data_IF_268838423824
#
_entry.id   IF_268838423824
#
_cell.length_a   1.000
_cell.length_b   1.000
_cell.length_c   1.000
_cell.angle_alpha   90.00
_cell.angle_beta   90.00
_cell.angle_gamma   90.00
#
_symmetry.space_group_name_H-M   'P 1'
#
loop_
_entity.id
_entity.type
_entity.pdbx_description
1 polymer ?
#
# COMPACT_ATOMS: atom_id res chain seq x y z
N UNK A 1 -27.23 5.10 0.83
CA UNK A 1 -27.20 6.00 -0.21
C UNK A 1 -28.64 7.17 0.10
N UNK A 2 -27.99 8.62 -0.10
CA UNK A 2 -29.53 9.34 0.26
C UNK A 2 -28.81 10.73 0.03
N UNK A 3 -30.51 11.53 -0.22
CA UNK A 3 -30.38 12.91 -0.15
C UNK A 3 -29.95 13.47 1.37
N UNK A 4 -28.87 14.09 1.21
CA UNK A 4 -28.51 14.81 2.59
C UNK A 4 -28.78 16.48 2.45
N UNK A 5 -29.02 17.25 3.41
CA UNK A 5 -29.40 18.81 3.51
C UNK A 5 -30.80 19.21 3.95
N UNK A 6 -30.91 20.71 3.91
CA UNK A 6 -31.86 21.55 3.95
C UNK A 6 -33.12 21.29 2.57
N UNK A 7 -34.40 21.58 2.98
CA UNK A 7 -35.25 22.13 1.96
C UNK A 7 -34.56 22.82 0.65
N UNK A 8 -33.46 24.14 0.94
CA UNK A 8 -33.03 24.46 -0.07
C UNK A 8 -31.78 24.13 -0.88
N UNK A 9 -30.99 23.25 0.02
CA UNK A 9 -29.71 22.42 -0.72
C UNK A 9 -29.31 21.35 -0.37
N UNK A 10 -29.52 20.09 -1.01
CA UNK A 10 -29.77 18.96 -1.51
C UNK A 10 -28.47 18.66 -1.86
N UNK A 11 -27.16 18.13 -1.22
CA UNK A 11 -26.25 17.00 -1.80
C UNK A 11 -26.36 15.56 -1.89
N UNK A 12 -25.97 14.50 -2.59
CA UNK A 12 -25.85 13.66 -2.45
C UNK A 12 -24.68 13.11 -2.06
N UNK A 13 -24.92 12.54 -0.99
CA UNK A 13 -23.77 11.52 -0.12
C UNK A 13 -24.13 10.40 0.23
N UNK A 14 -22.80 10.02 0.72
CA UNK A 14 -22.89 8.40 0.46
C UNK A 14 -22.67 8.29 2.21
N UNK A 15 -23.68 7.61 2.94
CA UNK A 15 -23.33 7.23 4.34
C UNK A 15 -22.92 6.39 4.43
N UNK A 16 -22.11 5.51 4.92
CA UNK A 16 -21.85 4.01 4.93
C UNK A 16 -20.72 4.32 5.66
N UNK A 17 -20.52 3.03 6.75
CA UNK A 17 -19.36 2.72 7.32
C UNK A 17 -17.81 2.71 7.01
N UNK A 18 -17.85 1.79 5.40
CA UNK A 18 -16.96 2.34 3.71
C UNK A 18 -16.22 3.70 4.10
N UNK A 19 -17.38 4.68 3.90
CA UNK A 19 -16.69 5.81 4.04
C UNK A 19 -15.49 6.38 5.47
N UNK A 20 -15.71 5.90 6.30
CA UNK A 20 -15.45 6.27 7.67
C UNK A 20 -13.57 5.38 7.65
N UNK A 21 -14.13 3.89 7.18
CA UNK A 21 -12.86 3.41 6.50
C UNK A 21 -12.26 4.00 5.94
N UNK A 22 -12.56 4.37 4.60
CA UNK A 22 -11.80 5.28 3.48
C UNK A 22 -10.76 6.33 4.07
N UNK A 23 -11.71 7.34 4.50
CA UNK A 23 -11.11 8.93 5.73
C UNK A 23 -10.10 7.99 6.44
N UNK A 24 -10.17 7.05 6.78
CA UNK A 24 -9.23 6.56 8.25
C UNK A 24 -7.55 5.68 6.83
N UNK A 25 -8.03 4.99 6.34
CA UNK A 25 -6.85 4.53 5.60
C UNK A 25 -6.34 5.79 4.73
N UNK A 26 -6.94 6.36 4.71
CA UNK A 26 -6.55 7.57 3.81
C UNK A 26 -5.49 8.62 4.65
N UNK A 27 -6.03 8.70 6.03
CA UNK A 27 -5.18 9.58 7.39
C UNK A 27 -3.89 8.88 7.39
N UNK A 28 -4.25 7.43 7.43
CA UNK A 28 -3.31 6.26 7.71
C UNK A 28 -1.73 6.44 6.78
N UNK A 29 -2.16 6.68 5.74
CA UNK A 29 -1.09 6.56 4.67
C UNK A 29 0.04 7.57 5.15
N UNK A 30 -0.34 8.24 5.64
CA UNK A 30 1.09 9.15 6.62
C UNK A 30 1.90 8.59 7.73
N UNK A 31 1.27 7.42 8.07
CA UNK A 31 1.69 6.90 9.23
C UNK A 31 2.52 5.61 9.02
N UNK A 32 1.89 5.27 8.04
CA UNK A 32 3.02 4.00 6.90
C UNK A 32 3.70 4.32 5.61
N UNK A 33 3.94 6.04 5.49
CA UNK A 33 5.10 5.97 4.40
C UNK A 33 4.76 5.57 3.15
N UNK A 34 3.22 5.51 3.08
CA UNK A 34 2.87 4.78 1.56
C UNK A 34 2.02 5.58 0.60
N UNK A 35 1.87 5.75 -0.72
CA UNK A 35 1.13 6.47 -1.56
C UNK A 35 -0.31 5.74 -1.60
N UNK A 36 -0.89 4.62 -1.01
CA UNK A 36 -1.83 4.30 -0.99
C UNK A 36 -2.06 2.77 -0.62
N UNK A 37 -2.99 3.30 0.64
CA UNK A 37 -3.91 1.77 1.67
C UNK A 37 -5.09 1.26 1.14
N UNK A 38 -4.93 0.08 1.10
CA UNK A 38 -6.01 -1.14 0.60
C UNK A 38 -6.74 -1.93 1.56
N UNK A 39 -7.87 -1.85 1.46
CA UNK A 39 -8.36 -2.84 2.68
C UNK A 39 -7.95 -4.61 2.04
N UNK A 40 -8.71 -5.44 2.67
CA UNK A 40 -8.67 -7.04 2.26
C UNK A 40 -9.75 -7.00 1.19
N UNK A 41 -11.18 -6.37 1.76
CA UNK A 41 -12.42 -6.16 0.94
C UNK A 41 -11.99 -5.81 -0.57
N UNK A 42 -11.54 -4.32 -1.07
CA UNK A 42 -10.57 -3.93 -2.31
C UNK A 42 -9.97 -5.29 -2.76
N UNK A 43 -9.14 -6.00 -1.92
CA UNK A 43 -8.44 -6.78 -3.06
C UNK A 43 -8.97 -7.74 -3.38
N UNK A 44 -9.99 -8.68 -1.96
CA UNK A 44 -11.12 -9.54 -2.93
C UNK A 44 -11.53 -9.45 -3.92
N UNK A 45 -11.87 -8.23 -4.31
CA UNK A 45 -13.21 -7.89 -5.77
C UNK A 45 -11.47 -7.37 -6.51
N UNK A 46 -10.73 -7.22 -6.57
CA UNK A 46 -9.47 -7.28 -7.18
C UNK A 46 -9.09 -8.90 -7.93
N UNK A 47 -8.56 -9.08 -9.11
CA UNK A 47 -8.13 -10.51 -10.00
C UNK A 47 -7.09 -10.81 -9.02
N UNK A 48 -6.90 -12.07 -8.76
CA UNK A 48 -5.77 -12.70 -8.42
C UNK A 48 -4.24 -11.99 -8.27
N UNK A 49 -4.08 -11.65 -9.55
CA UNK A 49 -3.15 -11.64 -10.41
C UNK A 49 -2.85 -9.91 -9.96
N UNK A 50 -4.16 -9.12 -10.11
CA UNK A 50 -3.78 -7.50 -9.34
C UNK A 50 -2.93 -7.62 -8.08
N UNK A 51 -3.92 -8.73 -7.06
CA UNK A 51 -3.45 -9.26 -5.75
C UNK A 51 -2.77 -8.86 -5.50
N UNK A 52 -1.55 -10.07 -6.34
CA UNK A 52 -0.15 -10.42 -6.23
C UNK A 52 1.13 -9.37 -5.97
N UNK A 53 0.43 -8.59 -6.45
CA UNK A 53 1.02 -7.16 -6.84
C UNK A 53 0.93 -6.25 -5.37
N UNK A 54 0.20 -6.52 -4.70
CA UNK A 54 -0.64 -5.95 -3.51
C UNK A 54 0.18 -6.41 -2.23
N UNK A 55 0.84 -5.82 -1.07
CA UNK A 55 1.70 -6.69 0.22
C UNK A 55 0.98 -6.08 0.98
N UNK A 56 0.83 -7.53 1.56
CA UNK A 56 0.04 -7.47 2.96
C UNK A 56 0.95 -6.73 4.10
N UNK A 57 0.42 -5.23 4.52
CA UNK A 57 1.15 -4.53 5.57
C UNK A 57 0.73 -4.92 7.43
N UNK A 58 -0.29 -5.05 7.42
CA UNK A 58 -0.58 -4.53 8.51
C UNK A 58 -1.97 -5.46 8.52
N UNK A 59 -2.25 -5.55 10.20
CA UNK A 59 -3.91 -5.97 10.64
C UNK A 59 -4.21 -5.15 11.51
N UNK A 60 -4.96 -4.35 11.63
CA UNK A 60 -5.44 -3.33 12.43
C UNK A 60 -7.08 -3.48 13.06
N UNK A 61 -7.37 -3.20 14.03
CA UNK A 61 -8.97 -2.65 14.58
C UNK A 61 -8.42 -1.03 14.42
N UNK A 62 -9.50 -0.77 13.16
CA UNK A 62 -9.83 0.89 13.59
C UNK A 62 -10.86 1.28 14.62
N UNK A 63 -10.36 2.16 15.36
CA UNK A 63 -11.20 3.03 16.38
C UNK A 63 -12.47 2.90 15.89
N UNK A 64 -14.02 2.27 16.50
CA UNK A 64 -15.08 2.62 16.09
C UNK A 64 -15.87 1.39 15.36
N UNK A 65 -14.75 0.51 14.56
CA UNK A 65 -15.18 -0.60 14.40
C UNK A 65 -14.73 -2.05 15.56
N UNK A 66 -15.23 -3.06 15.48
CA UNK A 66 -14.97 -3.93 16.38
C UNK A 66 -14.28 -5.52 15.33
N UNK A 67 -14.57 -5.47 13.53
CA UNK A 67 -13.88 -6.08 12.94
C UNK A 67 -12.75 -5.78 12.81
N UNK A 68 -11.72 -6.23 12.75
CA UNK A 68 -10.08 -6.25 12.53
C UNK A 68 -9.99 -5.92 10.95
N UNK A 69 -9.30 -4.98 10.39
CA UNK A 69 -8.83 -5.30 8.91
C UNK A 69 -7.25 -5.03 8.66
N UNK A 70 -7.59 -6.35 7.37
CA UNK A 70 -5.76 -6.49 6.72
C UNK A 70 -6.20 -5.11 5.75
N UNK A 71 -4.68 -4.67 5.82
CA UNK A 71 -4.00 -3.62 5.03
C UNK A 71 -3.34 -3.56 4.09
N UNK A 72 -3.39 -3.47 2.58
CA UNK A 72 -2.38 -3.63 2.11
C UNK A 72 -1.81 -2.37 0.99
N UNK A 73 -0.61 -2.98 0.75
CA UNK A 73 -0.10 -1.61 -0.28
C UNK A 73 0.13 -2.22 -1.68
N UNK A 74 0.32 -0.96 -2.81
CA UNK A 74 1.26 -1.27 -4.04
C UNK A 74 2.73 -0.45 -3.72
N UNK A 75 3.54 -0.76 -3.23
CA UNK A 75 4.74 -0.40 -3.88
C UNK A 75 5.30 -0.26 -4.82
N UNK A 76 5.21 1.21 -4.92
CA UNK A 76 6.01 2.43 -5.91
C UNK A 76 6.71 3.50 -5.47
N UNK A 77 8.40 3.58 -6.30
CA UNK A 77 9.02 4.25 -5.69
C UNK A 77 9.01 5.59 -6.84
N UNK A 78 8.13 6.42 -7.01
CA UNK A 78 7.38 7.68 -7.92
C UNK A 78 8.65 8.37 -8.02
N UNK A 79 9.91 8.46 -6.76
CA UNK A 79 11.12 9.03 -7.30
C UNK A 79 12.46 8.93 -8.16
N UNK A 80 11.90 7.29 -8.45
CA UNK A 80 13.05 6.72 -9.21
C UNK A 80 12.60 6.78 -10.70
N UNK A 81 11.39 7.93 -11.03
CA UNK A 81 11.55 8.29 -12.16
C UNK A 81 11.79 9.57 -12.48
N UNK A 82 12.80 9.49 -14.05
CA UNK A 82 12.70 10.76 -14.25
C UNK A 82 11.98 11.81 -14.86
N UNK A 83 12.47 12.80 -14.42
CA UNK A 83 11.37 14.41 -14.65
C UNK A 83 11.18 14.14 -16.58
N UNK A 84 10.32 14.10 -16.58
CA UNK A 84 10.26 14.17 -18.12
C UNK A 84 9.93 15.46 -18.67
N UNK A 85 10.91 16.27 -18.75
CA UNK A 85 10.93 17.59 -19.70
C UNK A 85 9.50 17.38 -20.73
N UNK A 86 9.08 18.42 -20.17
CA UNK A 86 7.19 18.30 -21.08
C UNK A 86 7.43 18.52 -22.47
N UNK A 87 7.55 17.51 -23.49
CA UNK A 87 7.48 17.63 -24.89
C UNK A 87 6.06 18.86 -25.24
N UNK A 88 6.51 19.31 -26.60
CA UNK A 88 5.66 20.67 -26.42
C UNK A 88 4.17 19.27 -26.78
N UNK A 89 3.02 19.13 -25.92
CA UNK A 89 2.17 18.67 -26.26
C UNK A 89 1.57 19.47 -27.64
N UNK A 90 0.98 18.45 -28.12
CA UNK A 90 -0.02 19.18 -29.30
C UNK A 90 -1.31 19.81 -28.90
N UNK A 91 -1.41 20.79 -28.27
CA UNK A 91 -2.79 20.96 -27.43
C UNK A 91 -3.88 21.44 -28.39
N UNK A 92 -4.44 19.97 -28.29
CA UNK A 92 -5.79 20.00 -29.11
C UNK A 92 -6.76 20.83 -28.14
N UNK A 93 -7.17 22.02 -28.83
CA UNK A 93 -8.32 22.75 -28.58
C UNK A 93 -9.40 22.44 -28.42
N UNK A 94 -9.86 21.47 -29.15
CA UNK A 94 -11.14 21.27 -29.73
C UNK A 94 -11.47 20.38 -28.52
N UNK A 95 -12.44 21.06 -27.98
CA UNK A 95 -13.47 20.26 -26.86
C UNK A 95 -13.81 18.74 -26.90
N UNK A 96 -14.78 18.85 -28.38
CA UNK A 96 -15.32 17.59 -29.00
C UNK A 96 -14.27 16.45 -28.96
N UNK A 97 -13.26 16.89 -30.22
CA UNK A 97 -12.11 15.58 -30.40
C UNK A 97 -11.67 15.49 -28.89
N UNK A 98 -11.39 16.27 -27.80
CA UNK A 98 -10.97 16.08 -26.91
C UNK A 98 -11.86 14.86 -26.20
N UNK A 99 -13.32 14.63 -25.71
CA UNK A 99 -14.28 14.19 -25.89
C UNK A 99 -14.10 12.72 -26.21
N UNK A 100 -14.33 12.74 -27.45
CA UNK A 100 -14.17 11.56 -28.14
C UNK A 100 -12.58 10.60 -28.05
N UNK A 101 -11.52 11.31 -28.28
CA UNK A 101 -10.54 10.87 -27.55
C UNK A 101 -10.75 10.08 -26.03
N UNK A 102 -11.42 10.97 -25.13
CA UNK A 102 -11.22 10.17 -23.38
C UNK A 102 -12.17 9.28 -23.91
N UNK A 103 -13.76 9.01 -24.58
CA UNK A 103 -14.37 8.22 -24.71
C UNK A 103 -13.67 6.65 -25.38
N UNK A 104 -12.52 6.98 -26.13
CA UNK A 104 -11.51 5.89 -27.19
C UNK A 104 -11.32 5.31 -26.04
N UNK A 105 -10.08 5.59 -24.87
CA UNK A 105 -9.43 5.49 -24.16
C UNK A 105 -10.38 4.77 -22.91
N UNK A 106 -11.26 5.48 -22.68
CA UNK A 106 -12.69 4.59 -22.00
C UNK A 106 -12.76 3.24 -22.29
N UNK A 107 -13.51 3.24 -23.61
CA UNK A 107 -14.07 1.76 -23.98
C UNK A 107 -12.58 0.70 -24.62
N UNK A 108 -10.99 1.19 -24.35
CA UNK A 108 -10.58 0.35 -24.41
C UNK A 108 -9.81 -0.26 -23.10
N UNK A 109 -9.98 0.28 -22.04
CA UNK A 109 -9.72 0.13 -20.75
C UNK A 109 -11.23 -0.81 -20.35
N UNK A 110 -12.02 -0.08 -20.80
CA UNK A 110 -13.48 -1.48 -20.81
C UNK A 110 -13.93 -2.54 -21.17
N UNK A 111 -13.10 -2.97 -22.37
CA UNK A 111 -12.33 -4.06 -23.25
C UNK A 111 -12.32 -4.86 -22.40
N UNK A 112 -12.51 -6.22 -22.28
CA UNK A 112 -12.57 -7.57 -21.61
C UNK A 112 -10.79 -8.08 -21.82
N UNK A 113 -10.31 -7.67 -22.90
CA UNK A 113 -8.90 -8.39 -22.83
C UNK A 113 -8.00 -6.99 -22.36
N UNK A 114 -8.56 -5.98 -21.61
CA UNK A 114 -7.70 -5.48 -20.98
C UNK A 114 -7.70 -5.65 -19.68
N UNK A 115 -6.54 -5.75 -18.82
CA UNK A 115 -6.31 -6.25 -17.84
C UNK A 115 -4.94 -5.22 -17.24
N UNK A 116 -5.05 -4.95 -16.25
CA UNK A 116 -4.06 -3.86 -15.24
C UNK A 116 -2.82 -4.55 -14.45
N UNK A 117 -3.69 -5.94 -14.61
CA UNK A 117 -2.12 -6.31 -13.90
C UNK A 117 -0.56 -5.98 -14.95
N UNK A 118 -1.35 -6.67 -16.34
CA UNK A 118 -0.15 -6.66 -17.16
C UNK A 118 0.63 -5.26 -17.39
N UNK A 119 0.46 -4.32 -17.00
CA UNK A 119 1.07 -2.60 -17.00
C UNK A 119 2.59 -2.67 -16.13
N UNK A 120 1.91 -3.39 -14.74
CA UNK A 120 3.01 -3.76 -13.67
C UNK A 120 4.38 -4.89 -14.57
N UNK A 121 4.02 -5.01 -15.82
CA UNK A 121 5.05 -6.08 -16.16
C UNK A 121 5.60 -5.33 -17.54
N UNK A 122 4.90 -5.16 -18.14
CA UNK A 122 5.50 -4.38 -19.37
C UNK A 122 5.20 -2.81 -19.42
N UNK A 123 4.75 -2.11 -18.64
CA UNK A 123 5.27 -0.32 -18.42
C UNK A 123 5.93 -0.42 -17.59
N UNK A 124 7.29 0.32 -18.97
CA UNK A 124 8.53 0.70 -18.17
C UNK A 124 8.82 1.61 -17.08
N UNK A 125 7.62 2.72 -16.77
CA UNK A 125 7.52 3.79 -15.48
C UNK A 125 7.03 2.94 -14.26
N UNK A 126 5.94 2.32 -14.13
CA UNK A 126 6.09 1.14 -13.54
C UNK A 126 6.85 -0.20 -13.13
N UNK A 127 7.78 -0.66 -13.77
CA UNK A 127 8.80 -1.48 -13.96
C UNK A 127 9.86 -0.85 -13.01
N UNK A 128 10.04 0.81 -13.18
CA UNK A 128 11.02 1.32 -12.64
C UNK A 128 10.29 1.66 -11.44
N UNK A 129 9.35 2.42 -11.31
CA UNK A 129 9.08 2.93 -9.98
C UNK A 129 8.97 1.58 -8.78
N UNK A 130 9.18 0.02 -9.29
CA UNK A 130 8.84 -1.54 -8.58
C UNK A 130 10.43 -1.91 -8.64
N UNK A 131 11.48 -1.26 -9.04
CA UNK A 131 12.89 -2.08 -9.13
C UNK A 131 13.77 -2.05 -7.45
N UNK A 132 13.56 -0.95 -7.08
CA UNK A 132 13.93 -1.14 -5.56
C UNK A 132 13.42 -2.20 -4.39
N UNK A 133 12.00 -2.96 -5.15
CA UNK A 133 11.24 -4.23 -4.13
C UNK A 133 11.58 -5.66 -4.94
N UNK A 134 12.83 -6.18 -4.52
CA UNK A 134 12.80 -7.64 -4.57
C UNK A 134 11.83 -8.69 -4.48
N UNK A 135 12.44 -9.71 -5.56
CA UNK A 135 11.19 -10.98 -4.59
C UNK A 135 11.42 -11.50 -3.71
N UNK A 136 12.98 -11.30 -3.35
CA UNK A 136 13.65 -11.35 -1.68
C UNK A 136 12.75 -10.87 -0.51
N UNK A 137 13.06 -9.27 -1.25
CA UNK A 137 12.28 -8.58 -0.09
C UNK A 137 10.63 -8.77 0.31
N UNK A 138 9.76 -9.20 -0.91
CA UNK A 138 8.81 -9.75 -0.31
C UNK A 138 8.36 -10.83 0.29
N UNK A 139 9.65 -11.29 -0.03
CA UNK A 139 9.37 -13.18 0.72
C UNK A 139 9.51 -12.76 2.43
N UNK A 140 10.68 -12.39 1.83
CA UNK A 140 11.26 -12.17 3.62
C UNK A 140 10.35 -11.18 4.46
N UNK A 141 9.66 -10.01 4.14
CA UNK A 141 8.58 -9.31 4.65
C UNK A 141 7.31 -10.17 5.04
N UNK A 142 7.24 -11.09 4.08
CA UNK A 142 5.87 -11.83 4.28
C UNK A 142 6.07 -12.86 5.27
N UNK A 143 7.28 -13.38 5.39
CA UNK A 143 7.73 -14.30 6.35
C UNK A 143 7.92 -13.52 7.82
N UNK A 144 8.38 -12.17 7.85
CA UNK A 144 8.57 -11.56 8.96
C UNK A 144 7.19 -11.21 9.56
N UNK A 145 6.27 -10.69 8.57
CA UNK A 145 5.14 -10.33 8.80
C UNK A 145 3.83 -11.64 10.17
N UNK A 146 3.99 -12.66 8.98
CA UNK A 146 3.94 -13.88 9.60
C UNK A 146 3.98 -14.32 11.10
N UNK A 147 5.93 -13.88 10.92
CA UNK A 147 5.90 -14.07 12.55
C UNK A 147 5.65 -13.03 13.68
N UNK A 148 5.33 -11.66 13.18
CA UNK A 148 4.66 -11.13 13.89
C UNK A 148 3.21 -11.25 14.80
N UNK A 149 2.46 -11.76 13.56
CA UNK A 149 0.80 -12.31 13.48
C UNK A 149 1.07 -13.38 14.67
N UNK A 150 1.80 -14.21 14.83
CA UNK A 150 2.06 -15.39 15.67
C UNK A 150 2.26 -15.24 16.70
N UNK A 151 2.81 -13.66 17.07
CA UNK A 151 3.57 -13.39 18.05
C UNK A 151 5.13 -13.64 18.34
N UNK A 152 5.62 -14.01 17.69
CA UNK A 152 6.80 -14.04 17.59
C UNK A 152 8.00 -13.21 17.25
N UNK A 153 7.77 -12.07 17.91
CA UNK A 153 8.08 -10.63 17.39
C UNK A 153 9.59 -10.39 17.50
N UNK A 154 10.34 -11.17 18.09
CA UNK A 154 11.91 -11.30 18.00
C UNK A 154 12.46 -11.55 16.94
N UNK A 155 11.48 -12.90 16.12
CA UNK A 155 12.08 -13.28 14.90
C UNK A 155 11.84 -12.27 13.86
N UNK A 156 10.47 -11.76 13.87
CA UNK A 156 9.76 -10.72 13.03
C UNK A 156 11.00 -9.58 13.03
N UNK A 157 11.15 -9.08 14.03
CA UNK A 157 12.16 -8.01 14.12
C UNK A 157 13.73 -8.28 13.11
N UNK A 158 14.09 -9.55 13.45
CA UNK A 158 15.80 -9.12 12.66
C UNK A 158 15.57 -9.82 11.33
N UNK A 159 14.01 -10.57 10.81
CA UNK A 159 13.57 -10.37 9.80
C UNK A 159 13.30 -8.93 8.98
N UNK A 160 12.75 -8.18 9.68
CA UNK A 160 12.19 -7.07 9.09
C UNK A 160 13.24 -5.89 8.87
N UNK A 161 14.52 -6.24 10.03
CA UNK A 161 15.91 -5.48 9.52
C UNK A 161 16.30 -5.80 9.23
N UNK A 162 16.69 -7.15 8.22
CA UNK A 162 16.85 -7.45 7.06
C UNK A 162 16.12 -7.57 5.75
N UNK A 163 14.92 -7.03 5.88
CA UNK A 163 14.21 -7.61 4.67
C UNK A 163 14.59 -7.09 3.47
N UNK A 164 15.29 -5.59 3.55
CA UNK A 164 15.83 -5.25 2.00
C UNK A 164 17.18 -5.67 1.66
N UNK A 165 17.79 -6.76 2.62
CA UNK A 165 19.38 -7.21 2.37
C UNK A 165 18.93 -7.95 1.44
N UNK A 166 19.94 -8.08 0.08
CA UNK A 166 19.88 -8.84 -1.08
C UNK A 166 21.48 -8.88 -1.02
N UNK A 167 21.62 -10.86 -0.65
CA UNK A 167 23.14 -11.14 -1.13
C UNK A 167 23.99 -11.03 -2.37
N UNK A 168 23.48 -10.72 -3.26
CA UNK A 168 24.16 -10.52 -4.93
C UNK A 168 24.84 -9.08 -4.74
N UNK A 169 23.90 -7.94 -4.51
CA UNK A 169 24.72 -7.07 -4.13
C UNK A 169 25.17 -6.03 -3.24
N UNK A 170 24.94 -6.91 -2.06
CA UNK A 170 25.06 -6.28 -0.70
C UNK A 170 26.25 -7.79 -0.16
N UNK A 171 27.00 -8.18 -1.40
CA UNK A 171 28.35 -9.12 -0.65
C UNK A 171 29.49 -8.18 -0.25
N UNK A 172 29.79 -8.36 1.40
CA UNK A 172 30.54 -7.80 1.77
C UNK A 172 30.30 -6.18 2.72
N UNK A 173 28.35 -5.47 2.61
CA UNK A 173 27.91 -4.90 3.47
C UNK A 173 27.72 -5.18 4.83
N UNK A 174 28.13 -4.45 5.95
CA UNK A 174 27.44 -4.64 7.28
C UNK A 174 25.91 -4.95 6.88
N UNK A 175 25.70 -6.54 7.60
CA UNK A 175 24.61 -6.40 7.94
C UNK A 175 23.88 -5.87 8.99
N UNK A 176 22.61 -5.09 8.37
CA UNK A 176 21.56 -4.27 9.40
C UNK A 176 21.52 -4.57 10.95
N UNK A 177 22.15 -4.33 12.26
CA UNK A 177 21.85 -5.44 13.10
C UNK A 177 21.37 -3.88 14.29
N UNK A 178 21.55 -2.87 13.70
CA UNK A 178 21.03 -1.44 15.01
C UNK A 178 19.72 -1.28 14.79
N UNK A 179 19.22 -0.22 15.44
CA UNK A 179 18.66 0.42 15.62
C UNK A 179 18.76 2.16 14.65
N UNK A 180 19.81 2.21 14.57
CA UNK A 180 20.40 3.28 13.92
C UNK A 180 20.89 3.02 12.35
N UNK A 181 20.58 2.30 11.54
CA UNK A 181 20.37 1.62 10.22
C UNK A 181 18.76 1.36 10.05
N UNK A 182 17.87 1.41 10.58
CA UNK A 182 16.84 1.24 10.30
C UNK A 182 15.96 1.20 8.74
N UNK A 183 15.52 0.33 7.90
CA UNK A 183 14.61 0.37 6.84
C UNK A 183 14.46 1.32 6.03
N UNK A 184 14.45 1.91 4.74
CA UNK A 184 13.60 2.74 4.29
C UNK A 184 12.32 3.23 4.54
N UNK A 185 11.27 1.69 4.32
CA UNK A 185 9.90 1.19 4.14
C UNK A 185 9.45 1.28 5.14
N UNK A 186 8.51 2.22 4.73
CA UNK A 186 7.37 3.05 5.80
C UNK A 186 6.87 1.70 6.45
N UNK A 187 6.23 0.95 5.54
CA UNK A 187 5.56 -0.23 6.49
C UNK A 187 6.70 -1.18 7.60
N UNK A 188 7.70 -1.49 7.01
CA UNK A 188 8.45 -2.34 7.93
C UNK A 188 8.71 -1.40 8.99
N UNK A 189 9.14 0.07 9.09
CA UNK A 189 9.58 0.81 10.18
C UNK A 189 8.08 1.27 11.26
N UNK A 190 6.86 0.91 10.59
CA UNK A 190 5.57 1.20 11.14
C UNK A 190 6.00 -0.07 12.62
N UNK A 191 6.20 -1.37 11.62
CA UNK A 191 5.61 -2.42 12.77
C UNK A 191 7.02 -2.73 13.47
N UNK A 192 8.24 -2.30 13.27
CA UNK A 192 9.62 -2.59 13.87
C UNK A 192 8.92 -1.01 15.38
N UNK A 193 8.68 0.03 15.00
CA UNK A 193 8.11 0.92 15.70
C UNK A 193 7.04 0.41 16.49
N UNK A 194 6.41 -0.29 16.47
CA UNK A 194 5.54 -0.64 17.56
C UNK A 194 5.69 -1.63 18.14
N UNK A 195 6.31 -3.10 17.59
CA UNK A 195 6.91 -3.66 18.93
C UNK A 195 8.03 -3.19 19.50
N UNK A 196 8.91 -2.21 19.04
CA UNK A 196 10.04 -1.52 19.87
C UNK A 196 9.29 -0.83 21.77
N UNK A 197 7.84 -0.65 21.52
CA UNK A 197 7.17 0.00 22.15
C UNK A 197 7.36 -0.60 23.52
N UNK A 198 7.15 -2.13 23.67
CA UNK A 198 6.86 -3.73 23.97
C UNK A 198 8.23 -4.30 24.57
N UNK A 199 9.62 -3.62 23.88
CA UNK A 199 10.88 -4.33 23.72
C UNK A 199 10.52 -5.63 22.97
N UNK A 200 10.28 -5.39 22.32
CA UNK A 200 10.02 -7.02 21.12
C UNK A 200 9.16 -8.00 21.76
N UNK A 201 8.35 -7.78 23.13
CA UNK A 201 7.53 -8.96 23.60
C UNK A 201 6.26 -8.81 23.13
N UNK A 202 5.65 -9.46 22.61
CA UNK A 202 3.92 -8.97 22.08
C UNK A 202 2.90 -9.69 23.78
N UNK A 203 1.92 -8.77 23.70
CA UNK A 203 1.22 -9.04 25.53
C UNK A 203 1.07 -10.41 25.11
N UNK A 204 0.13 -10.44 26.04
CA UNK A 204 0.03 -11.97 26.68
C UNK A 204 -0.89 -13.12 25.90
N UNK A 205 -2.07 -11.88 25.64
CA UNK A 205 -3.35 -12.30 24.63
C UNK A 205 -2.69 -12.17 23.40
N UNK A 206 -1.82 -11.93 22.60
CA UNK A 206 -1.83 -10.72 21.53
C UNK A 206 -2.48 -11.69 20.62
N UNK A 207 -3.61 -11.05 19.33
CA UNK A 207 -4.70 -11.56 19.03
C UNK A 207 -4.25 -11.35 17.46
N UNK A 208 -3.09 -11.60 17.13
CA UNK A 208 -1.96 -11.26 15.82
C UNK A 208 -2.89 -9.60 14.83
N UNK A 209 -3.19 -8.74 15.85
CA UNK A 209 -3.83 -7.41 15.26
C UNK A 209 -3.60 -6.65 16.39
N UNK A 210 -2.97 -5.15 15.74
CA UNK A 210 -3.23 -4.11 16.99
C UNK A 210 -3.93 -3.13 16.63
N UNK A 211 -4.15 -2.27 17.66
CA UNK A 211 -4.81 -0.83 17.60
C UNK A 211 -4.35 0.15 16.34
N UNK A 212 -4.69 0.79 15.08
CA UNK A 212 -4.62 1.82 14.40
C UNK A 212 -4.39 3.26 15.69
N UNK A 213 -3.48 3.46 15.62
CA UNK A 213 -3.65 5.02 16.58
C UNK A 213 -4.05 5.74 15.61
N UNK A 214 -5.06 7.05 16.69
CA UNK A 214 -5.45 8.29 16.01
C UNK A 214 -4.54 9.00 16.02
N UNK A 215 -4.73 9.69 14.64
CA UNK A 215 -3.92 11.11 14.41
C UNK A 215 -4.42 12.08 14.66
#
# INVERSE_FOLDING_TARGET
EGAIGSEFKIDASYLSPNVNVATRLEAATTQFGVWMLVSHFMIELCNPEMGAHCRLIDHVVVKGSRTPLRLYTVDLDCLALGVQLSRPERIIKNRFKIRQLRELRKNEKWSEEYTVYEAFETDEDIVRMRAKFSMEFFRRFSMAYRNYEAGEWRVARDMLFTCHYTPKSDAGRYVVTSEADWPEDGPTVTLLNFMQQTKYRPPQDWPGHRELPDH
#
